data_IF_127484154381
#
_entry.id   IF_127484154381
#
_cell.length_a   1.000
_cell.length_b   1.000
_cell.length_c   1.000
_cell.angle_alpha   90.00
_cell.angle_beta   90.00
_cell.angle_gamma   90.00
#
_symmetry.space_group_name_H-M   'P 1'
#
loop_
_entity.id
_entity.type
_entity.pdbx_description
1 polymer ?
#
# COMPACT_ATOMS: atom_id res chain seq x y z
N UNK A 1 -8.50 0.62 -5.89
CA UNK A 1 -8.43 -0.66 -5.19
C UNK A 1 -8.34 -0.54 -3.55
N UNK A 2 -9.05 -1.54 -3.58
CA UNK A 2 -9.68 -1.81 -1.63
C UNK A 2 -8.39 -2.68 -1.61
N UNK A 3 -7.06 -2.56 -0.50
CA UNK A 3 -6.48 -3.70 -0.69
C UNK A 3 -6.60 -4.75 0.86
N UNK A 4 -7.41 -4.20 2.07
CA UNK A 4 -7.72 -4.80 2.94
C UNK A 4 -9.10 -3.56 3.55
N UNK A 5 -9.82 -4.66 4.25
CA UNK A 5 -11.02 -4.00 5.15
C UNK A 5 -10.88 -4.43 6.63
N UNK A 6 -11.61 -3.77 7.77
CA UNK A 6 -11.40 -4.00 8.89
C UNK A 6 -12.44 -4.81 9.17
N UNK A 7 -13.03 -5.23 10.40
CA UNK A 7 -13.88 -6.30 10.80
C UNK A 7 -15.85 -5.66 10.85
N UNK A 8 -15.98 -4.35 10.44
CA UNK A 8 -16.99 -3.75 10.04
C UNK A 8 -16.79 -3.25 8.80
N UNK A 9 -16.23 -3.90 7.94
CA UNK A 9 -15.76 -3.77 6.26
C UNK A 9 -15.50 -2.51 5.87
N UNK A 10 -14.85 -1.64 6.43
CA UNK A 10 -14.35 -0.24 6.25
C UNK A 10 -13.14 -0.64 5.38
N UNK A 11 -12.79 0.43 4.64
CA UNK A 11 -11.21 0.02 3.70
C UNK A 11 -10.38 0.77 4.60
N UNK A 12 -9.56 0.03 5.18
CA UNK A 12 -8.11 -0.03 5.76
C UNK A 12 -6.93 0.04 4.85
N UNK A 13 -7.17 -0.01 3.89
CA UNK A 13 -5.81 -0.23 3.40
C UNK A 13 -6.55 -0.32 1.58
N UNK A 14 -5.79 0.79 0.82
CA UNK A 14 -6.23 1.32 -0.45
C UNK A 14 -5.16 1.83 -1.33
N UNK A 15 -5.13 1.68 -2.59
CA UNK A 15 -4.14 1.99 -3.82
C UNK A 15 -5.04 2.30 -5.02
N UNK A 16 -4.78 3.58 -5.51
CA UNK A 16 -4.91 4.70 -6.61
C UNK A 16 -3.59 4.96 -7.32
N UNK A 17 -3.28 4.18 -8.48
CA UNK A 17 -2.53 4.37 -9.53
C UNK A 17 -0.83 4.20 -8.59
N UNK A 18 -0.45 5.02 -8.46
CA UNK A 18 1.22 5.83 -7.79
C UNK A 18 1.00 5.55 -6.15
N UNK A 19 -0.50 5.94 -5.56
CA UNK A 19 -0.63 6.45 -4.00
C UNK A 19 -1.05 5.06 -3.34
N UNK A 20 -0.11 5.15 -2.27
CA UNK A 20 -1.47 4.09 -1.82
C UNK A 20 -0.97 4.86 -0.09
N UNK A 21 -2.18 4.13 0.37
CA UNK A 21 -2.48 4.92 2.09
C UNK A 21 -3.23 3.85 2.70
N UNK A 22 -3.05 4.25 4.09
CA UNK A 22 -3.44 3.33 5.49
C UNK A 22 -3.97 3.85 6.52
N UNK A 23 -5.10 3.27 6.94
CA UNK A 23 -5.69 3.93 8.15
C UNK A 23 -5.28 3.66 9.49
N UNK A 24 -3.83 3.02 9.26
CA UNK A 24 -3.06 2.51 10.50
C UNK A 24 -1.72 2.47 10.24
N UNK A 25 -0.92 2.62 11.01
CA UNK A 25 0.88 2.44 11.27
C UNK A 25 1.65 0.97 10.76
N UNK A 26 1.43 1.06 9.36
CA UNK A 26 2.35 -0.13 9.43
C UNK A 26 3.93 -0.49 10.19
N UNK A 27 4.31 0.99 10.10
CA UNK A 27 5.85 1.11 10.84
C UNK A 27 5.52 0.64 12.59
N UNK A 28 4.34 0.60 12.89
CA UNK A 28 4.34 -0.39 14.52
C UNK A 28 4.38 -1.62 14.17
N UNK A 29 4.96 -2.30 13.38
CA UNK A 29 5.29 -4.12 13.66
C UNK A 29 6.64 -4.06 12.70
N UNK A 30 6.95 -5.20 13.03
CA UNK A 30 8.16 -5.81 12.28
C UNK A 30 7.52 -6.85 10.47
N UNK A 31 6.62 -6.49 10.80
CA UNK A 31 5.82 -6.87 8.98
C UNK A 31 6.13 -5.53 8.23
N UNK A 32 7.04 -6.27 6.79
CA UNK A 32 7.29 -5.47 6.00
C UNK A 32 6.69 -5.35 5.19
N UNK A 33 6.17 -6.15 4.80
CA UNK A 33 5.09 -6.59 3.66
C UNK A 33 4.52 -5.65 2.76
N UNK A 34 4.16 -4.78 3.64
CA UNK A 34 3.13 -3.04 2.81
C UNK A 34 4.57 -1.97 2.32
N UNK A 35 5.50 -1.96 3.52
CA UNK A 35 6.83 -0.95 2.85
C UNK A 35 6.93 -1.65 1.88
N UNK A 36 7.20 -3.06 1.52
CA UNK A 36 7.93 -3.77 0.48
C UNK A 36 6.75 -3.52 -0.85
N UNK A 37 5.83 -3.47 -0.63
CA UNK A 37 4.78 -3.00 -1.84
C UNK A 37 5.13 -1.77 -2.07
N UNK A 38 5.40 -0.74 -1.52
CA UNK A 38 4.88 0.60 -1.44
C UNK A 38 6.65 0.97 -2.36
N UNK A 39 7.79 -0.28 -1.65
CA UNK A 39 9.15 0.38 -2.66
C UNK A 39 9.23 -0.49 -4.36
N UNK A 40 8.58 -1.86 -4.12
CA UNK A 40 8.04 -1.89 -5.12
C UNK A 40 7.36 -1.18 -6.27
N UNK A 41 6.29 -0.59 -6.10
CA UNK A 41 5.56 0.41 -6.79
C UNK A 41 6.70 1.61 -6.92
N UNK A 42 7.42 1.55 -6.74
CA UNK A 42 8.32 3.07 -6.90
C UNK A 42 9.09 2.60 -8.27
N UNK A 43 9.63 0.95 -8.01
CA UNK A 43 10.17 0.59 -9.08
C UNK A 43 10.02 0.29 -10.33
N UNK A 44 8.39 -0.18 -10.05
CA UNK A 44 7.56 -0.35 -11.29
C UNK A 44 7.13 1.11 -12.23
N UNK A 45 7.15 1.96 -11.20
CA UNK A 45 6.76 3.88 -11.26
C UNK A 45 7.92 4.11 -12.66
N UNK A 46 9.40 3.60 -12.26
CA UNK A 46 10.18 4.24 -13.10
C UNK A 46 10.26 3.39 -14.29
N UNK A 47 9.48 2.38 -14.47
CA UNK A 47 9.31 1.40 -16.00
C UNK A 47 8.32 2.12 -16.64
N UNK A 48 8.22 3.23 -17.24
CA UNK A 48 6.71 3.75 -17.80
C UNK A 48 7.75 5.10 -18.74
N UNK A 49 9.14 4.94 -18.61
CA UNK A 49 9.89 6.03 -19.33
C UNK A 49 10.48 4.84 -21.32
N UNK A 50 9.19 4.56 -21.74
CA UNK A 50 9.50 4.20 -22.94
C UNK A 50 8.27 5.17 -24.33
#
# INVERSE_FOLDING_TARGET
EVLAVDTDGQPIAVRQGKVLATAFHPELTEDRRLHRLLVEMVGTAAGHRA
#
